data_IF_396720349143
#
_entry.id   IF_396720349143
#
_cell.length_a   1.000
_cell.length_b   1.000
_cell.length_c   1.000
_cell.angle_alpha   90.00
_cell.angle_beta   90.00
_cell.angle_gamma   90.00
#
_symmetry.space_group_name_H-M   'P 1'
#
loop_
_entity.id
_entity.type
_entity.pdbx_description
1 polymer ?
#
# COMPACT_ATOMS: atom_id res chain seq x y z
N UNK A 1 63.08 30.98 -36.81
CA UNK A 1 63.95 31.78 -36.03
C UNK A 1 63.78 32.58 -37.06
N UNK A 2 64.49 34.15 -35.97
CA UNK A 2 64.00 35.69 -36.45
C UNK A 2 65.59 36.04 -37.18
N UNK A 3 65.20 36.63 -38.36
CA UNK A 3 66.42 36.99 -39.39
C UNK A 3 67.47 38.72 -39.13
N UNK A 4 66.94 39.23 -37.97
CA UNK A 4 67.24 40.92 -38.03
C UNK A 4 67.09 41.15 -36.40
N UNK A 5 66.59 40.30 -35.61
CA UNK A 5 66.52 40.52 -33.91
C UNK A 5 67.13 39.08 -33.16
N UNK A 6 67.53 39.47 -32.18
CA UNK A 6 67.67 39.07 -30.96
C UNK A 6 67.44 39.40 -29.89
N UNK A 7 66.63 38.24 -28.73
CA UNK A 7 66.01 38.18 -27.84
C UNK A 7 67.15 37.83 -26.38
N UNK A 8 67.31 38.57 -25.54
CA UNK A 8 67.67 38.35 -24.15
C UNK A 8 67.11 38.63 -23.16
N UNK A 9 67.40 37.99 -21.95
CA UNK A 9 66.63 38.19 -20.42
C UNK A 9 68.25 38.44 -19.74
N UNK A 10 67.97 39.66 -18.92
CA UNK A 10 68.96 40.28 -18.40
C UNK A 10 69.05 39.83 -17.22
N UNK A 11 70.34 39.30 -16.86
CA UNK A 11 70.66 38.84 -15.11
C UNK A 11 70.97 39.86 -14.22
N UNK A 12 71.52 41.29 -14.22
CA UNK A 12 71.76 42.51 -13.41
C UNK A 12 73.29 42.46 -13.45
N UNK A 13 74.09 41.30 -13.73
CA UNK A 13 75.60 40.86 -14.37
C UNK A 13 76.44 41.13 -15.42
N UNK A 14 75.53 40.52 -16.67
CA UNK A 14 75.94 40.43 -18.04
C UNK A 14 75.82 41.66 -18.38
N UNK A 15 76.99 42.01 -19.28
CA UNK A 15 77.20 43.36 -20.14
C UNK A 15 77.49 43.05 -21.31
N UNK A 16 77.94 41.80 -21.95
CA UNK A 16 78.41 41.63 -23.67
C UNK A 16 77.32 40.69 -23.79
N UNK A 17 76.45 41.19 -25.07
CA UNK A 17 75.52 40.19 -25.63
C UNK A 17 75.99 40.41 -27.09
N UNK A 18 75.36 38.93 -27.30
CA UNK A 18 76.14 38.73 -29.14
C UNK A 18 74.86 39.27 -30.21
N UNK A 19 74.92 39.43 -31.21
CA UNK A 19 74.46 40.06 -32.24
C UNK A 19 74.23 38.82 -32.86
N UNK A 20 73.01 38.69 -33.15
CA UNK A 20 72.62 36.99 -34.01
C UNK A 20 72.81 37.37 -35.81
N UNK A 21 72.82 38.39 -36.39
CA UNK A 21 72.08 39.44 -37.68
C UNK A 21 73.25 39.49 -38.16
N UNK A 22 73.50 40.01 -39.43
CA UNK A 22 74.61 40.97 -39.78
C UNK A 22 73.81 42.61 -40.29
N UNK A 23 74.53 43.17 -40.46
CA UNK A 23 74.36 44.64 -40.54
C UNK A 23 75.08 45.36 -41.44
N UNK A 24 75.00 46.35 -42.19
CA UNK A 24 75.76 47.32 -42.74
C UNK A 24 76.73 48.33 -41.93
N UNK A 25 75.98 49.07 -40.64
CA UNK A 25 76.60 49.96 -40.06
C UNK A 25 76.08 49.74 -38.85
N UNK A 26 77.16 50.20 -37.69
CA UNK A 26 76.24 50.31 -36.05
C UNK A 26 75.02 51.23 -35.89
N UNK A 27 74.73 51.85 -36.54
CA UNK A 27 73.70 52.66 -36.18
C UNK A 27 72.16 52.67 -36.89
N UNK A 28 72.30 51.24 -37.96
CA UNK A 28 71.45 50.41 -37.67
C UNK A 28 70.85 49.16 -36.72
N UNK A 29 71.41 48.58 -36.01
CA UNK A 29 71.54 48.04 -34.72
C UNK A 29 70.83 49.10 -33.62
N UNK A 30 69.40 49.06 -33.23
CA UNK A 30 68.32 49.60 -31.58
C UNK A 30 68.61 48.56 -30.82
N UNK A 31 68.82 48.99 -29.90
CA UNK A 31 68.49 47.67 -28.84
C UNK A 31 67.78 48.85 -27.78
N UNK A 32 67.26 47.95 -27.04
CA UNK A 32 65.62 48.36 -26.11
C UNK A 32 66.13 46.98 -24.95
N UNK A 33 65.30 47.58 -23.79
CA UNK A 33 65.79 47.50 -22.55
C UNK A 33 64.35 47.48 -21.85
N UNK A 34 63.19 46.25 -21.50
CA UNK A 34 62.17 46.77 -21.02
C UNK A 34 61.16 47.57 -22.05
N UNK A 35 61.52 47.38 -23.67
CA UNK A 35 60.66 47.61 -24.67
C UNK A 35 61.16 49.87 -24.56
N UNK A 36 62.34 50.25 -24.08
CA UNK A 36 62.52 51.20 -23.85
C UNK A 36 63.74 51.67 -24.73
N UNK A 37 64.05 52.91 -25.60
CA UNK A 37 65.52 52.34 -26.98
C UNK A 37 66.32 52.77 -25.73
N UNK A 38 67.28 52.31 -26.15
CA UNK A 38 68.72 52.73 -25.89
C UNK A 38 69.77 53.37 -26.80
N UNK A 39 70.70 53.95 -25.96
CA UNK A 39 71.63 55.11 -27.51
C UNK A 39 72.63 54.35 -27.75
N UNK A 40 73.20 54.36 -28.41
CA UNK A 40 74.41 53.71 -29.04
C UNK A 40 75.39 54.66 -28.74
N UNK A 41 76.61 54.08 -28.10
CA UNK A 41 77.92 55.07 -28.26
C UNK A 41 78.59 54.44 -29.85
N UNK A 42 78.71 55.75 -30.36
CA UNK A 42 79.11 55.82 -31.69
C UNK A 42 80.14 57.15 -32.03
N UNK A 43 80.40 57.51 -30.61
CA UNK A 43 81.98 58.72 -31.13
C UNK A 43 82.40 59.10 -29.48
N UNK A 44 82.46 57.53 -28.61
CA UNK A 44 83.18 57.81 -27.33
C UNK A 44 82.90 58.97 -26.07
N UNK A 45 81.34 58.64 -26.06
CA UNK A 45 81.45 59.50 -24.76
C UNK A 45 79.85 59.16 -24.16
N UNK A 46 79.04 58.95 -22.87
CA UNK A 46 78.08 58.84 -22.21
C UNK A 46 76.62 58.42 -23.22
N UNK A 47 76.60 57.20 -23.66
CA UNK A 47 75.76 56.51 -24.02
C UNK A 47 75.60 55.28 -23.14
N UNK A 48 74.27 54.33 -23.59
CA UNK A 48 74.01 53.33 -22.45
C UNK A 48 74.75 51.93 -23.38
N UNK A 49 75.35 51.75 -24.36
CA UNK A 49 76.10 50.51 -24.81
C UNK A 49 77.01 50.89 -26.14
N UNK A 50 78.03 50.15 -26.65
CA UNK A 50 79.07 50.32 -27.41
C UNK A 50 79.19 48.82 -28.28
N UNK A 51 80.47 48.81 -29.06
CA UNK A 51 80.71 47.49 -29.94
C UNK A 51 81.71 47.60 -29.99
N UNK A 52 81.82 46.73 -29.00
CA UNK A 52 83.42 45.51 -29.08
C UNK A 52 84.11 45.10 -30.18
N UNK A 53 82.53 44.81 -30.89
CA UNK A 53 83.24 44.16 -32.51
C UNK A 53 81.91 44.28 -33.05
N UNK A 54 82.22 43.56 -34.07
CA UNK A 54 80.87 43.15 -35.33
C UNK A 54 80.38 42.61 -34.92
N UNK A 55 79.88 41.87 -34.34
CA UNK A 55 78.61 40.76 -33.54
C UNK A 55 78.84 41.02 -32.19
N UNK A 56 78.88 41.62 -31.82
CA UNK A 56 78.67 42.14 -30.35
C UNK A 56 78.29 43.50 -29.95
N UNK A 57 77.50 43.74 -28.83
CA UNK A 57 77.35 45.00 -27.85
C UNK A 57 78.04 44.98 -26.57
N UNK A 58 78.25 45.72 -25.59
CA UNK A 58 78.54 46.02 -24.42
C UNK A 58 77.62 47.14 -24.15
N UNK A 59 76.95 46.78 -22.98
CA UNK A 59 76.47 47.64 -22.33
C UNK A 59 76.82 48.60 -20.78
N UNK A 60 77.23 49.95 -20.76
CA UNK A 60 77.66 50.53 -19.72
C UNK A 60 77.37 50.22 -18.70
N UNK A 61 76.26 49.57 -18.35
CA UNK A 61 75.45 49.36 -17.09
C UNK A 61 74.70 47.92 -17.27
N UNK A 62 75.19 47.01 -16.71
CA UNK A 62 74.64 45.64 -16.50
C UNK A 62 73.02 45.56 -16.96
N UNK A 63 71.86 45.04 -18.06
CA UNK A 63 70.67 45.29 -17.61
C UNK A 63 70.21 44.57 -16.21
N UNK A 64 68.97 45.33 -15.85
CA UNK A 64 68.90 44.50 -14.51
C UNK A 64 68.07 43.12 -14.82
N UNK A 65 68.40 42.05 -13.43
CA UNK A 65 67.65 40.95 -13.85
C UNK A 65 66.17 41.10 -14.16
N UNK A 66 66.07 39.91 -14.95
CA UNK A 66 64.81 39.73 -15.93
C UNK A 66 64.41 40.85 -16.28
N UNK A 67 65.18 41.48 -17.07
CA UNK A 67 64.75 42.55 -17.71
C UNK A 67 64.58 42.28 -19.22
N UNK A 68 63.77 42.43 -20.00
CA UNK A 68 63.61 41.96 -21.44
C UNK A 68 64.66 42.65 -22.54
N UNK A 69 65.67 42.11 -22.90
CA UNK A 69 66.51 42.85 -24.03
C UNK A 69 66.43 42.10 -25.19
N UNK A 70 66.50 43.13 -25.69
CA UNK A 70 65.86 43.45 -27.65
C UNK A 70 67.10 44.15 -28.58
N UNK A 71 67.65 43.09 -28.96
CA UNK A 71 68.64 43.84 -30.52
C UNK A 71 67.94 43.42 -31.01
N UNK A 72 67.76 44.43 -32.55
CA UNK A 72 67.25 44.41 -33.78
C UNK A 72 67.94 45.37 -34.73
N UNK A 73 68.36 45.02 -35.91
CA UNK A 73 68.50 45.47 -37.05
C UNK A 73 67.24 46.40 -37.59
N UNK A 74 67.40 47.96 -38.01
CA UNK A 74 66.28 48.58 -38.50
C UNK A 74 67.42 49.47 -39.44
N UNK A 75 67.18 49.09 -40.96
CA UNK A 75 67.79 49.48 -42.17
C UNK A 75 67.23 50.69 -42.65
N UNK A 76 67.47 51.61 -42.97
CA UNK A 76 66.94 53.21 -42.97
C UNK A 76 65.88 52.48 -44.18
N UNK A 77 64.54 53.47 -44.09
CA UNK A 77 64.03 53.33 -45.35
C UNK A 77 63.69 54.66 -45.89
N UNK A 78 64.03 55.95 -45.00
CA UNK A 78 63.75 57.18 -45.30
C UNK A 78 64.37 57.72 -46.65
N UNK A 79 65.79 56.97 -47.49
CA UNK A 79 66.49 57.21 -48.16
C UNK A 79 66.85 55.98 -48.67
N UNK A 80 67.26 55.93 -49.85
CA UNK A 80 68.26 54.89 -50.47
C UNK A 80 69.31 55.26 -50.34
N UNK A 81 70.20 54.08 -50.23
CA UNK A 81 71.64 54.70 -50.01
C UNK A 81 72.26 54.76 -51.50
N UNK A 82 72.48 54.27 -52.46
CA UNK A 82 72.71 54.60 -53.83
C UNK A 82 71.63 54.61 -54.58
N UNK A 83 71.93 55.72 -55.30
CA UNK A 83 71.25 56.45 -56.57
C UNK A 83 72.16 56.62 -57.94
N UNK A 84 71.12 55.47 -59.01
CA UNK A 84 71.89 55.44 -60.13
C UNK A 84 71.56 56.07 -60.83
N UNK A 85 72.60 57.36 -61.51
CA UNK A 85 72.86 58.52 -62.58
C UNK A 85 73.20 57.76 -63.89
N UNK A 86 72.63 58.46 -64.65
CA UNK A 86 72.51 58.27 -66.36
C UNK A 86 74.19 58.09 -66.42
N UNK A 87 75.18 57.36 -67.32
CA UNK A 87 76.45 58.00 -67.64
C UNK A 87 77.32 57.30 -66.53
N UNK A 88 77.29 57.11 -65.49
CA UNK A 88 77.70 56.40 -64.29
C UNK A 88 77.89 54.56 -64.57
N UNK A 89 79.30 54.44 -64.37
CA UNK A 89 79.71 53.27 -63.84
C UNK A 89 79.38 52.27 -62.91
N UNK A 90 78.30 51.39 -63.10
CA UNK A 90 78.08 50.08 -62.20
C UNK A 90 79.31 49.92 -61.65
N UNK A 91 79.36 50.24 -60.34
CA UNK A 91 80.19 49.21 -59.55
C UNK A 91 79.52 48.61 -58.53
N UNK A 92 80.48 46.94 -58.69
CA UNK A 92 79.66 45.58 -57.73
C UNK A 92 79.45 46.26 -56.00
N UNK A 93 80.24 47.46 -55.56
CA UNK A 93 79.87 47.68 -54.75
C UNK A 93 78.90 48.34 -54.41
N UNK A 94 78.12 49.19 -55.70
CA UNK A 94 76.93 50.25 -55.58
C UNK A 94 75.42 49.23 -56.07
N UNK A 95 75.52 47.59 -56.36
CA UNK A 95 74.53 46.85 -57.02
C UNK A 95 74.95 46.06 -55.45
N UNK A 96 75.44 45.64 -54.50
CA UNK A 96 75.58 45.27 -53.08
C UNK A 96 75.63 46.18 -52.40
N UNK A 97 75.34 47.24 -51.91
CA UNK A 97 74.75 48.27 -51.44
C UNK A 97 72.91 48.55 -51.28
N UNK A 98 72.75 48.10 -52.21
CA UNK A 98 71.33 48.47 -53.00
C UNK A 98 70.72 46.94 -52.58
N UNK A 99 70.76 45.93 -53.17
CA UNK A 99 70.74 44.74 -52.56
C UNK A 99 70.81 44.28 -51.08
N UNK A 100 71.50 44.99 -50.41
CA UNK A 100 71.47 44.26 -49.24
C UNK A 100 70.81 45.00 -48.28
N UNK A 101 70.35 46.80 -48.54
CA UNK A 101 69.47 47.40 -48.11
C UNK A 101 68.46 46.85 -48.36
N UNK A 102 67.55 46.34 -49.78
CA UNK A 102 66.81 45.75 -49.73
C UNK A 102 66.13 44.55 -49.20
N UNK A 103 67.31 43.33 -49.18
CA UNK A 103 67.35 42.14 -48.60
C UNK A 103 67.50 42.20 -46.75
N UNK A 104 68.22 43.36 -46.17
CA UNK A 104 67.51 43.14 -44.58
C UNK A 104 66.57 44.06 -44.09
N UNK A 105 65.44 44.98 -45.33
CA UNK A 105 64.40 45.62 -45.07
C UNK A 105 63.63 44.48 -45.07
N UNK A 106 63.65 43.31 -46.22
CA UNK A 106 62.72 42.34 -46.14
C UNK A 106 62.54 41.35 -45.05
N UNK A 107 63.85 41.19 -44.24
CA UNK A 107 64.10 39.79 -43.43
C UNK A 107 63.54 40.92 -41.78
N UNK A 108 63.99 42.19 -41.65
CA UNK A 108 63.42 43.25 -40.89
C UNK A 108 61.99 43.07 -40.84
N UNK A 109 60.99 42.92 -42.31
CA UNK A 109 59.54 42.98 -42.11
C UNK A 109 59.38 41.92 -41.81
N UNK A 110 59.65 40.70 -41.82
CA UNK A 110 58.76 39.33 -41.50
C UNK A 110 59.31 39.51 -40.70
N UNK A 111 60.31 39.63 -39.67
CA UNK A 111 60.26 39.52 -38.08
C UNK A 111 59.40 40.58 -37.51
N UNK A 112 59.11 42.01 -38.20
CA UNK A 112 58.05 42.40 -37.45
C UNK A 112 56.64 41.86 -38.00
N UNK A 113 55.76 41.51 -38.87
CA UNK A 113 55.40 40.44 -39.25
C UNK A 113 55.39 39.05 -37.97
N UNK A 114 55.76 38.23 -37.33
CA UNK A 114 55.82 37.77 -37.05
C UNK A 114 55.35 37.99 -35.49
N UNK A 115 56.09 39.49 -34.93
CA UNK A 115 56.34 39.85 -33.45
C UNK A 115 54.51 40.16 -33.28
N UNK A 116 53.89 40.56 -34.36
CA UNK A 116 52.57 41.31 -34.72
C UNK A 116 52.10 40.11 -34.23
N UNK A 117 50.12 40.31 -33.87
CA UNK A 117 49.27 39.34 -33.77
C UNK A 117 48.77 39.42 -34.93
N UNK A 118 48.77 37.81 -35.10
CA UNK A 118 48.10 37.69 -36.81
C UNK A 118 46.91 36.97 -36.70
N UNK A 119 46.02 36.62 -37.17
CA UNK A 119 45.03 36.12 -37.67
C UNK A 119 45.34 34.52 -37.92
N UNK A 120 44.66 33.47 -37.10
CA UNK A 120 44.81 32.28 -37.39
C UNK A 120 43.96 31.34 -39.08
N UNK A 121 44.89 31.04 -39.42
CA UNK A 121 44.52 30.52 -40.89
C UNK A 121 43.76 29.50 -40.55
N UNK A 122 43.26 28.87 -39.82
CA UNK A 122 42.07 27.75 -39.23
C UNK A 122 41.10 28.67 -39.04
N UNK A 123 41.01 29.91 -38.42
CA UNK A 123 39.86 30.32 -37.78
C UNK A 123 39.48 31.79 -38.38
N UNK A 124 40.27 32.41 -39.21
CA UNK A 124 40.26 33.60 -39.25
C UNK A 124 40.37 34.66 -38.27
N UNK A 125 40.08 34.56 -36.94
CA UNK A 125 40.43 35.16 -35.93
C UNK A 125 41.91 35.49 -35.18
N UNK A 126 42.00 36.79 -34.42
CA UNK A 126 43.19 37.11 -34.42
C UNK A 126 43.76 35.46 -33.15
N UNK A 127 44.53 35.12 -33.37
CA UNK A 127 45.24 34.18 -32.35
C UNK A 127 46.56 34.88 -31.43
N UNK A 128 46.37 35.04 -30.43
CA UNK A 128 47.92 35.37 -29.61
C UNK A 128 48.76 34.78 -29.12
N UNK A 129 48.62 33.30 -29.84
CA UNK A 129 49.39 32.10 -29.42
C UNK A 129 49.75 31.73 -27.76
N UNK A 130 48.83 31.82 -27.15
CA UNK A 130 49.17 31.65 -25.61
C UNK A 130 49.92 32.38 -24.88
N UNK A 131 50.16 33.59 -25.73
CA UNK A 131 50.88 34.46 -25.17
C UNK A 131 49.80 35.60 -24.50
N UNK A 132 50.37 36.48 -23.33
CA UNK A 132 49.92 37.52 -22.64
C UNK A 132 49.75 38.97 -23.61
N UNK A 133 48.33 39.51 -23.59
CA UNK A 133 47.69 41.14 -24.46
C UNK A 133 48.25 42.26 -23.11
N UNK A 134 49.08 42.83 -23.04
CA UNK A 134 49.63 43.80 -22.26
C UNK A 134 49.08 44.68 -23.15
N UNK A 135 48.54 45.66 -22.46
CA UNK A 135 48.46 47.13 -22.71
C UNK A 135 46.91 46.94 -23.47
N UNK A 136 46.04 46.42 -23.02
CA UNK A 136 44.46 46.44 -23.57
C UNK A 136 43.64 47.42 -22.81
N UNK A 137 43.45 48.58 -23.29
CA UNK A 137 42.14 49.85 -22.71
C UNK A 137 41.17 48.91 -21.81
N UNK A 138 40.33 49.30 -20.73
CA UNK A 138 39.33 49.57 -20.11
C UNK A 138 38.33 49.37 -21.29
N UNK A 139 37.14 48.83 -21.55
CA UNK A 139 35.95 48.52 -22.29
C UNK A 139 35.07 49.59 -22.48
N UNK A 140 34.91 50.01 -23.51
CA UNK A 140 33.55 51.05 -23.69
C UNK A 140 32.15 51.31 -24.19
N UNK A 141 32.77 50.12 -25.50
CA UNK A 141 31.96 49.57 -26.16
C UNK A 141 31.47 47.98 -26.07
N UNK A 142 30.33 47.59 -26.63
CA UNK A 142 29.81 46.14 -26.45
C UNK A 142 30.84 45.17 -26.74
N UNK A 143 31.49 45.65 -28.00
CA UNK A 143 32.08 44.36 -28.79
C UNK A 143 33.65 44.94 -28.11
N UNK A 144 34.17 45.38 -27.14
CA UNK A 144 35.46 45.50 -26.63
C UNK A 144 35.93 44.85 -25.72
N UNK A 145 37.35 43.93 -25.92
CA UNK A 145 37.95 43.06 -24.72
C UNK A 145 37.88 43.79 -23.83
N UNK A 146 37.65 42.60 -22.35
CA UNK A 146 37.97 42.79 -20.85
C UNK A 146 39.06 42.45 -20.65
N UNK A 147 40.01 42.95 -20.15
CA UNK A 147 41.14 42.86 -19.30
C UNK A 147 40.95 41.69 -17.73
N UNK A 148 41.14 41.26 -16.80
CA UNK A 148 41.19 40.55 -15.83
C UNK A 148 40.72 41.57 -14.61
N UNK A 149 41.70 42.37 -15.07
CA UNK A 149 41.73 43.73 -14.01
C UNK A 149 40.04 44.37 -14.10
N UNK A 150 39.82 44.64 -15.12
CA UNK A 150 38.16 45.35 -14.77
C UNK A 150 37.06 44.27 -15.01
N UNK A 151 37.41 42.99 -15.28
CA UNK A 151 36.54 42.09 -14.40
C UNK A 151 36.63 41.59 -13.31
N UNK A 152 37.73 41.74 -12.46
CA UNK A 152 37.77 41.07 -11.47
C UNK A 152 37.75 42.63 -10.22
N UNK A 153 37.86 43.98 -10.36
CA UNK A 153 37.83 45.18 -9.86
C UNK A 153 36.93 45.77 -9.84
N UNK A 154 36.29 46.06 -11.45
CA UNK A 154 35.48 47.20 -12.01
C UNK A 154 34.12 46.43 -11.77
N UNK A 155 33.60 45.75 -12.62
CA UNK A 155 32.49 45.08 -12.80
C UNK A 155 32.12 43.77 -11.82
N UNK A 156 33.05 43.42 -11.28
CA UNK A 156 33.14 42.57 -10.06
C UNK A 156 33.98 43.13 -9.13
N UNK A 157 33.01 44.42 -8.47
CA UNK A 157 33.60 44.81 -7.29
C UNK A 157 33.89 44.13 -6.09
N UNK A 158 34.55 44.49 -4.89
CA UNK A 158 34.81 44.15 -3.60
C UNK A 158 33.76 43.73 -2.68
N UNK A 159 32.23 44.68 -3.10
CA UNK A 159 31.11 44.38 -2.84
C UNK A 159 30.36 43.77 -3.12
N UNK A 160 30.18 43.93 -4.41
CA UNK A 160 29.32 42.17 -5.27
C UNK A 160 30.38 41.27 -4.87
N UNK A 161 31.41 40.74 -4.79
CA UNK A 161 31.80 39.27 -4.17
C UNK A 161 31.19 39.12 -2.86
N UNK A 162 31.54 40.33 -2.08
CA UNK A 162 30.72 40.00 -0.51
C UNK A 162 29.54 40.08 -1.10
N UNK A 163 28.62 40.44 -1.74
CA UNK A 163 27.07 40.37 -1.77
C UNK A 163 26.83 38.76 -2.26
N UNK A 164 27.49 38.26 -3.23
CA UNK A 164 27.62 36.95 -3.71
C UNK A 164 27.57 36.49 -2.12
N UNK A 165 28.80 36.55 -1.44
CA UNK A 165 29.28 35.38 -0.10
C UNK A 165 27.87 35.77 0.87
N UNK A 166 27.42 36.45 1.05
CA UNK A 166 26.28 36.70 1.95
C UNK A 166 24.78 36.21 1.50
N UNK A 167 24.63 35.99 -0.17
CA UNK A 167 23.45 35.19 -0.44
C UNK A 167 23.90 33.88 -0.65
N UNK A 168 25.36 32.94 -0.68
CA UNK A 168 25.34 31.84 -0.03
C UNK A 168 25.19 31.30 1.75
N UNK A 169 25.44 32.41 2.49
CA UNK A 169 25.15 32.49 3.88
C UNK A 169 23.64 32.55 3.89
N UNK A 170 22.91 33.01 2.95
CA UNK A 170 21.61 32.64 3.22
C UNK A 170 20.77 32.04 2.70
N UNK A 171 21.27 31.12 1.81
CA UNK A 171 20.43 29.65 1.39
C UNK A 171 20.88 28.75 2.11
N UNK A 172 22.06 29.15 2.98
CA UNK A 172 22.37 27.92 4.01
C UNK A 172 21.16 28.10 5.25
N UNK A 173 21.25 29.35 5.51
CA UNK A 173 19.69 29.27 6.67
C UNK A 173 18.15 29.03 6.07
N UNK A 174 18.20 29.58 4.86
CA UNK A 174 16.97 28.94 4.48
C UNK A 174 17.10 27.62 4.37
N UNK A 175 18.27 26.51 4.32
CA UNK A 175 17.56 25.05 4.67
C UNK A 175 17.73 24.81 5.77
N UNK A 176 18.51 25.45 6.83
CA UNK A 176 17.76 25.34 7.95
C UNK A 176 16.32 25.35 8.61
N UNK A 177 15.88 26.28 8.18
CA UNK A 177 14.79 27.06 8.01
C UNK A 177 13.67 25.67 8.01
N UNK A 178 14.30 25.03 6.50
CA UNK A 178 12.85 24.38 5.80
C UNK A 178 13.59 22.83 6.63
N UNK A 179 14.39 22.59 7.33
CA UNK A 179 14.59 21.41 8.22
C UNK A 179 13.70 21.70 9.64
N UNK A 180 13.84 23.10 10.38
CA UNK A 180 12.70 23.55 10.86
C UNK A 180 11.59 23.02 10.99
N UNK A 181 10.90 23.26 9.33
CA UNK A 181 9.55 23.32 9.70
C UNK A 181 9.10 21.77 9.73
N UNK A 182 10.06 20.94 8.88
CA UNK A 182 9.85 19.79 9.15
C UNK A 182 9.11 18.71 11.14
N UNK A 183 10.05 19.32 11.75
CA UNK A 183 10.30 19.26 13.25
C UNK A 183 8.45 20.22 13.55
N UNK A 184 8.41 21.60 13.43
CA UNK A 184 7.52 22.02 13.66
C UNK A 184 5.65 20.93 12.91
N UNK A 185 5.93 20.76 12.08
CA UNK A 185 5.14 19.75 11.79
C UNK A 185 4.81 18.40 12.35
N UNK A 186 5.70 17.76 12.73
CA UNK A 186 5.85 16.71 14.11
C UNK A 186 5.34 17.15 15.08
N UNK A 187 5.61 18.37 15.91
CA UNK A 187 5.17 18.71 16.93
C UNK A 187 3.69 19.06 16.85
N UNK A 188 3.02 19.43 15.73
CA UNK A 188 1.31 19.63 15.23
C UNK A 188 0.82 18.51 15.66
N UNK A 189 1.35 17.51 15.27
CA UNK A 189 0.63 16.23 14.81
C UNK A 189 0.71 15.80 16.40
N UNK A 190 1.84 15.90 17.31
CA UNK A 190 1.93 15.63 18.28
C UNK A 190 0.69 15.87 19.40
N UNK A 191 0.45 17.77 19.26
CA UNK A 191 -0.22 18.23 19.78
C UNK A 191 -2.06 17.80 19.50
N UNK A 192 -2.29 17.04 17.97
CA UNK A 192 -3.20 16.41 17.75
C UNK A 192 -3.31 15.33 18.67
N UNK A 193 -2.65 14.63 18.92
CA UNK A 193 -2.39 13.05 19.62
C UNK A 193 -2.93 13.27 21.32
N UNK A 194 -2.32 14.23 21.79
CA UNK A 194 -2.36 15.00 23.04
C UNK A 194 -3.68 15.34 23.52
N UNK A 195 -4.33 16.24 22.66
CA UNK A 195 -5.83 16.21 22.84
C UNK A 195 -7.19 15.81 22.83
N UNK A 196 -6.40 14.15 21.97
CA UNK A 196 -7.26 12.80 21.90
C UNK A 196 -6.97 12.73 23.02
N UNK A 197 -6.03 12.43 23.94
CA UNK A 197 -6.05 11.72 25.43
C UNK A 197 -6.66 12.97 26.28
N UNK A 198 -6.73 14.19 26.22
CA UNK A 198 -7.06 15.12 27.18
C UNK A 198 -8.84 14.78 27.05
N UNK A 199 -9.27 14.44 25.99
CA UNK A 199 -10.75 13.95 25.43
C UNK A 199 -11.26 12.55 26.12
N UNK A 200 -9.98 11.93 26.14
CA UNK A 200 -10.43 10.74 27.08
C UNK A 200 -9.80 10.45 28.37
N UNK A 201 -9.52 11.28 29.01
CA UNK A 201 -9.13 11.29 30.36
C UNK A 201 -10.38 11.56 31.21
N UNK A 202 -11.30 12.12 30.97
CA UNK A 202 -12.63 12.76 31.65
C UNK A 202 -13.04 11.17 32.18
N UNK A 203 -13.15 10.46 30.78
CA UNK A 203 -13.87 9.08 30.90
C UNK A 203 -12.72 8.00 31.54
N UNK A 204 -11.65 8.18 31.71
CA UNK A 204 -10.81 7.47 32.44
C UNK A 204 -10.83 7.72 33.80
N UNK A 205 -10.52 8.57 34.48
CA UNK A 205 -10.98 9.37 35.48
C UNK A 205 -12.30 8.81 36.60
N UNK A 206 -13.82 9.34 35.34
CA UNK A 206 -14.77 8.63 35.86
C UNK A 206 -14.57 7.16 36.12
N UNK A 207 -14.19 6.44 34.59
CA UNK A 207 -14.67 5.15 34.98
C UNK A 207 -13.58 4.71 36.68
N UNK A 208 -12.10 5.19 36.94
CA UNK A 208 -11.31 5.26 37.70
C UNK A 208 -12.42 5.50 39.50
N UNK A 209 -13.39 6.68 39.32
CA UNK A 209 -13.85 6.73 40.45
C UNK A 209 -15.29 5.65 40.86
N UNK A 210 -15.83 5.06 39.61
CA UNK A 210 -16.87 4.16 39.35
C UNK A 210 -16.57 2.59 39.89
N UNK A 211 -14.93 2.60 39.57
CA UNK A 211 -14.41 1.20 39.60
C UNK A 211 -13.24 0.99 40.34
N UNK A 212 -13.41 0.49 41.74
CA UNK A 212 -12.56 0.21 42.75
C UNK A 212 -11.93 -0.96 42.38
N UNK A 213 -10.83 -1.17 43.68
CA UNK A 213 -10.12 -2.40 43.30
C UNK A 213 -9.79 -2.27 45.32
N UNK A 214 -10.54 -2.98 46.15
CA UNK A 214 -10.51 -2.80 47.54
C UNK A 214 -10.18 -3.72 48.34
N UNK A 215 -9.39 -4.05 49.97
CA UNK A 215 -9.69 -5.08 50.26
C UNK A 215 -10.84 -5.13 50.83
N UNK A 216 -11.83 -3.83 51.04
CA UNK A 216 -12.98 -3.98 51.87
C UNK A 216 -13.71 -2.97 50.91
N UNK A 217 -15.33 -3.28 51.53
CA UNK A 217 -16.07 -2.56 50.70
C UNK A 217 -16.29 -0.61 51.40
N UNK A 218 -16.01 -0.18 50.08
CA UNK A 218 -15.84 1.33 50.33
C UNK A 218 -16.89 2.26 51.73
N UNK A 219 -16.22 2.76 52.30
CA UNK A 219 -17.66 3.36 53.14
C UNK A 219 -17.89 5.27 52.98
N UNK A 220 -17.05 5.44 51.70
CA UNK A 220 -17.41 7.05 51.58
C UNK A 220 -16.77 6.99 49.67
N UNK A 221 -17.17 8.30 49.45
CA UNK A 221 -17.45 8.38 47.72
C UNK A 221 -17.97 7.35 46.77
N UNK A 222 -19.55 7.39 47.80
CA UNK A 222 -20.51 6.33 46.93
C UNK A 222 -21.55 6.57 46.45
N UNK A 223 -21.64 6.81 45.23
CA UNK A 223 -22.52 6.67 44.14
C UNK A 223 -23.40 5.66 43.74
N UNK A 224 -24.75 5.77 43.77
CA UNK A 224 -25.31 4.22 43.08
C UNK A 224 -25.02 4.20 41.90
N UNK A 225 -24.43 2.67 41.21
CA UNK A 225 -23.86 1.96 40.72
C UNK A 225 -22.56 2.04 40.39
N UNK A 226 -21.39 2.38 41.95
CA UNK A 226 -20.51 2.43 41.83
C UNK A 226 -19.90 0.96 42.05
N UNK A 227 -19.06 0.13 41.76
CA UNK A 227 -18.72 -1.10 41.58
C UNK A 227 -17.44 -1.28 41.93
N UNK A 228 -17.08 -2.27 43.24
CA UNK A 228 -15.95 -2.97 43.24
C UNK A 228 -15.61 -4.21 42.93
N UNK A 229 -14.59 -4.34 42.79
CA UNK A 229 -14.15 -5.52 43.11
C UNK A 229 -13.30 -5.98 44.91
N UNK A 230 -13.87 -6.51 46.15
CA UNK A 230 -13.40 -6.55 46.99
C UNK A 230 -12.55 -7.90 47.27
N UNK A 231 -11.37 -7.48 46.85
CA UNK A 231 -10.37 -8.54 46.93
C UNK A 231 -10.34 -9.86 48.78
N UNK A 232 -10.88 -8.88 49.60
CA UNK A 232 -10.74 -9.97 51.03
C UNK A 232 -12.22 -11.09 50.82
N UNK A 233 -13.12 -10.92 50.26
CA UNK A 233 -14.29 -11.40 49.50
C UNK A 233 -14.00 -12.27 48.17
N UNK A 234 -13.24 -11.77 47.19
CA UNK A 234 -13.14 -12.31 46.33
C UNK A 234 -14.15 -12.35 45.10
N UNK A 235 -14.89 -10.79 45.16
CA UNK A 235 -16.44 -10.55 45.13
C UNK A 235 -16.22 -9.12 44.03
N UNK A 236 -17.31 -9.37 42.37
CA UNK A 236 -17.38 -8.09 42.17
C UNK A 236 -18.39 -7.53 42.95
N UNK A 237 -18.92 -6.42 43.39
CA UNK A 237 -19.95 -5.83 43.92
C UNK A 237 -20.08 -4.53 43.34
N UNK A 238 -21.73 -4.01 43.49
CA UNK A 238 -22.09 -2.36 43.19
C UNK A 238 -23.13 -2.55 44.13
N UNK A 239 -22.77 -1.10 44.47
CA UNK A 239 -23.58 0.26 45.04
C UNK A 239 -25.14 0.51 45.24
N UNK A 240 -25.64 0.16 45.69
CA UNK A 240 -27.50 0.60 45.17
C UNK A 240 -28.13 1.34 45.89
N UNK A 241 -26.84 2.73 46.05
CA UNK A 241 -27.53 3.80 47.09
C UNK A 241 -27.68 3.29 48.33
N UNK A 242 -27.69 2.19 48.53
CA UNK A 242 -27.37 2.15 50.18
C UNK A 242 -27.15 1.06 50.98
N UNK A 243 -26.21 0.09 50.13
CA UNK A 243 -25.32 -0.92 50.93
C UNK A 243 -24.92 -1.43 49.31
N UNK A 244 -23.55 -2.34 49.67
CA UNK A 244 -23.28 -3.18 48.59
C UNK A 244 -23.75 -4.04 48.13
N UNK A 245 -24.24 -4.75 47.28
CA UNK A 245 -24.73 -5.90 46.59
C UNK A 245 -23.39 -6.34 45.52
N UNK A 246 -23.44 -8.10 46.14
CA UNK A 246 -22.64 -8.54 45.49
C UNK A 246 -23.46 -8.63 44.08
N UNK A 247 -22.96 -8.73 43.18
CA UNK A 247 -23.33 -8.91 41.34
C UNK A 247 -22.86 -10.23 41.61
N UNK A 248 -24.58 -10.67 41.54
CA UNK A 248 -24.67 -12.47 41.24
C UNK A 248 -24.32 -13.01 40.16
N UNK A 249 -22.67 -14.20 40.51
CA UNK A 249 -22.58 -14.80 39.46
C UNK A 249 -23.75 -15.65 39.19
N UNK A 250 -24.93 -15.46 38.75
CA UNK A 250 -25.55 -16.62 38.83
C UNK A 250 -25.13 -18.18 38.53
N UNK A 251 -25.78 -19.00 39.88
CA UNK A 251 -25.26 -20.41 39.66
C UNK A 251 -26.09 -21.15 39.56
N UNK A 252 -27.85 -20.65 38.93
CA UNK A 252 -28.77 -20.64 38.53
C UNK A 252 -29.19 -20.28 37.74
N UNK A 253 -30.03 -20.97 36.46
CA UNK A 253 -30.64 -20.33 35.14
C UNK A 253 -31.79 -20.20 35.21
N UNK A 254 -32.39 -18.88 34.46
CA UNK A 254 -33.95 -18.93 34.88
C UNK A 254 -35.36 -19.80 34.07
N UNK A 255 -34.46 -21.19 34.15
CA UNK A 255 -35.68 -22.38 33.51
C UNK A 255 -34.46 -23.34 33.88
N UNK A 256 -34.31 -23.39 34.89
CA UNK A 256 -33.27 -25.15 35.37
C UNK A 256 -34.03 -25.24 36.46
N UNK A 257 -34.31 -26.61 36.76
CA UNK A 257 -34.83 -27.31 37.78
C UNK A 257 -33.49 -27.22 38.81
N UNK A 258 -33.08 -26.33 39.85
CA UNK A 258 -32.18 -25.43 40.63
C UNK A 258 -31.65 -27.05 41.75
N UNK A 259 -30.38 -27.28 41.44
CA UNK A 259 -29.94 -27.83 42.79
C UNK A 259 -30.58 -27.83 43.80
N UNK A 260 -30.86 -29.43 44.32
CA UNK A 260 -31.36 -29.62 45.68
C UNK A 260 -32.06 -28.92 46.22
N UNK A 261 -33.53 -28.67 46.25
CA UNK A 261 -34.52 -28.22 47.25
C UNK A 261 -35.34 -29.08 48.52
N UNK A 262 -34.46 -28.35 49.66
CA UNK A 262 -35.05 -29.08 50.86
C UNK A 262 -36.65 -28.32 51.19
N UNK A 263 -37.16 -27.18 50.54
CA UNK A 263 -38.51 -27.07 50.59
C UNK A 263 -39.64 -27.96 50.12
N UNK A 264 -40.66 -28.26 51.14
CA UNK A 264 -41.93 -28.79 50.53
C UNK A 264 -42.57 -28.17 49.91
N UNK A 265 -43.13 -28.72 48.44
CA UNK A 265 -43.89 -28.22 47.16
C UNK A 265 -43.24 -27.30 46.38
N UNK A 266 -42.43 -26.63 46.03
CA UNK A 266 -41.47 -25.72 44.82
C UNK A 266 -41.95 -26.19 43.70
N UNK A 267 -41.14 -27.84 43.77
CA UNK A 267 -41.40 -28.18 42.02
C UNK A 267 -42.84 -28.23 41.62
N UNK A 268 -43.98 -28.68 42.65
CA UNK A 268 -45.21 -28.53 41.97
C UNK A 268 -45.87 -27.12 41.58
N UNK A 269 -44.79 -26.00 42.33
CA UNK A 269 -45.47 -24.71 42.05
C UNK A 269 -44.95 -24.27 40.69
N UNK A 270 -44.31 -24.56 39.81
CA UNK A 270 -43.47 -24.38 38.96
C UNK A 270 -44.16 -24.58 37.72
N UNK A 271 -44.78 -25.69 37.77
CA UNK A 271 -45.81 -26.01 36.47
C UNK A 271 -47.21 -26.26 36.51
N UNK A 272 -48.12 -26.22 36.01
CA UNK A 272 -49.43 -25.70 35.97
C UNK A 272 -50.05 -27.35 35.68
N UNK A 273 -50.61 -27.97 35.96
CA UNK A 273 -51.23 -29.19 35.62
C UNK A 273 -52.69 -28.95 34.95
N UNK A 274 -52.66 -29.64 33.62
CA UNK A 274 -54.57 -29.82 32.66
C UNK A 274 -55.33 -30.35 34.07
N UNK A 275 -56.42 -30.21 33.66
CA UNK A 275 -57.54 -31.40 34.74
C UNK A 275 -57.81 -32.78 35.13
N UNK A 276 -56.84 -33.30 33.66
CA UNK A 276 -56.29 -34.79 33.64
C UNK A 276 -54.94 -35.16 33.72
N UNK A 277 -53.92 -34.56 34.59
CA UNK A 277 -53.13 -34.44 35.01
C UNK A 277 -52.65 -33.78 36.52
N UNK A 278 -51.98 -35.46 37.09
CA UNK A 278 -51.76 -34.78 38.38
C UNK A 278 -49.81 -35.17 38.38
N UNK A 279 -49.34 -34.33 39.04
CA UNK A 279 -47.44 -34.28 38.72
C UNK A 279 -47.04 -34.65 40.66
N UNK A 280 -46.67 -35.94 40.74
CA UNK A 280 -46.40 -36.04 42.01
C UNK A 280 -45.01 -35.99 42.03
N UNK A 281 -44.82 -34.93 43.43
CA UNK A 281 -43.36 -35.40 43.72
C UNK A 281 -43.02 -36.59 44.65
N UNK A 282 -41.82 -37.35 44.02
CA UNK A 282 -41.48 -38.86 44.89
C UNK A 282 -40.63 -38.90 45.70
N UNK A 283 -39.43 -37.11 45.94
CA UNK A 283 -38.53 -37.60 47.16
C UNK A 283 -38.60 -36.34 47.51
N UNK A 284 -38.62 -36.17 48.69
CA UNK A 284 -37.98 -34.58 49.14
C UNK A 284 -36.33 -34.44 49.58
N UNK A 285 -35.69 -33.73 48.91
CA UNK A 285 -34.22 -33.52 49.18
C UNK A 285 -33.40 -34.58 48.47
N UNK A 286 -32.96 -34.54 47.21
CA UNK A 286 -31.75 -34.88 46.40
C UNK A 286 -31.98 -34.62 44.90
N UNK A 287 -31.73 -35.77 43.87
CA UNK A 287 -32.11 -35.37 42.61
C UNK A 287 -33.75 -35.79 42.52
N UNK A 288 -34.60 -35.08 42.61
CA UNK A 288 -35.75 -34.92 42.91
C UNK A 288 -36.72 -35.68 41.61
N UNK A 289 -37.49 -36.53 41.34
CA UNK A 289 -38.20 -36.94 40.63
C UNK A 289 -39.53 -36.72 40.68
N UNK A 290 -40.00 -36.20 39.13
CA UNK A 290 -41.44 -35.98 38.87
C UNK A 290 -42.37 -36.85 38.55
N UNK A 291 -43.14 -37.67 39.02
CA UNK A 291 -44.41 -38.23 38.08
C UNK A 291 -45.42 -37.64 37.79
N UNK A 292 -45.50 -37.61 36.31
CA UNK A 292 -46.54 -37.10 35.49
C UNK A 292 -47.55 -38.42 35.45
N UNK A 293 -49.32 -38.00 36.25
CA UNK A 293 -50.06 -39.46 36.15
C UNK A 293 -50.96 -38.60 35.30
N UNK A 294 -51.55 -39.52 34.60
CA UNK A 294 -52.55 -39.52 33.38
C UNK A 294 -54.00 -39.71 33.92
N UNK A 295 -55.24 -39.54 34.75
CA UNK A 295 -56.15 -40.06 35.41
C UNK A 295 -57.51 -40.95 33.65
N UNK A 296 -56.23 -41.42 32.59
CA UNK A 296 -56.90 -41.49 31.41
C UNK A 296 -56.16 -42.66 31.16
N UNK A 297 -55.50 -43.75 31.26
CA UNK A 297 -55.01 -45.27 30.67
C UNK A 297 -56.04 -46.08 30.21
N UNK A 298 -55.63 -46.29 28.99
CA UNK A 298 -56.47 -46.78 28.17
C UNK A 298 -57.35 -48.38 28.37
N UNK A 299 -56.34 -48.66 29.52
CA UNK A 299 -56.23 -49.79 30.29
C UNK A 299 -55.80 -50.18 31.42
N UNK A 300 -56.36 -49.38 32.29
CA UNK A 300 -56.21 -49.54 33.69
C UNK A 300 -57.83 -49.94 33.81
N UNK A 301 -57.57 -51.37 35.25
CA UNK A 301 -58.54 -52.02 35.24
C UNK A 301 -60.07 -52.35 35.59
N UNK A 302 -60.41 -50.80 35.87
CA UNK A 302 -61.21 -50.71 35.55
C UNK A 302 -62.15 -49.84 34.64
N UNK A 303 -61.59 -49.94 33.56
CA UNK A 303 -62.15 -49.90 32.07
C UNK A 303 -61.93 -51.19 31.34
N UNK A 304 -62.01 -51.96 31.48
CA UNK A 304 -62.10 -53.47 30.90
C UNK A 304 -63.85 -54.00 31.23
N UNK A 305 -64.08 -54.17 29.70
CA UNK A 305 -65.22 -54.66 29.56
C UNK A 305 -65.67 -55.99 30.81
N UNK A 306 -66.84 -55.96 31.88
CA UNK A 306 -67.10 -57.40 31.94
C UNK A 306 -67.55 -58.11 30.88
N UNK A 307 -68.23 -59.27 31.62
CA UNK A 307 -68.30 -61.14 30.82
C UNK A 307 -70.22 -59.76 30.05
N UNK A 308 -70.81 -59.60 30.89
CA UNK A 308 -72.11 -58.66 30.53
C UNK A 308 -72.23 -57.97 29.70
N UNK A 309 -71.27 -57.13 29.72
CA UNK A 309 -71.06 -55.89 28.62
C UNK A 309 -70.35 -56.44 27.25
N UNK A 310 -69.17 -57.15 27.50
CA UNK A 310 -68.72 -57.89 26.28
C UNK A 310 -69.74 -59.25 25.54
N UNK A 311 -70.77 -59.82 26.38
CA UNK A 311 -72.10 -59.80 25.58
C UNK A 311 -72.74 -59.11 25.29
N UNK A 312 -73.28 -58.23 25.95
CA UNK A 312 -74.05 -57.22 25.23
C UNK A 312 -73.72 -56.32 24.03
N UNK A 313 -72.96 -55.90 24.06
CA UNK A 313 -71.64 -55.54 22.80
C UNK A 313 -72.71 -53.98 22.60
N UNK A 314 -73.36 -53.25 23.71
CA UNK A 314 -73.47 -51.87 23.56
C UNK A 314 -72.65 -51.03 23.88
N UNK A 315 -71.67 -51.12 24.99
CA UNK A 315 -70.33 -50.14 25.15
C UNK A 315 -69.63 -49.82 24.64
N UNK A 316 -69.34 -48.75 24.09
CA UNK A 316 -67.62 -48.51 23.45
C UNK A 316 -66.80 -47.96 24.00
N UNK A 317 -67.09 -47.43 25.27
CA UNK A 317 -66.37 -46.69 26.20
C UNK A 317 -65.12 -47.40 26.90
N UNK A 318 -65.69 -49.03 27.06
CA UNK A 318 -64.48 -49.72 28.01
C UNK A 318 -63.94 -50.94 26.01
N UNK A 319 -62.80 -51.02 27.07
CA UNK A 319 -61.50 -51.98 26.60
C UNK A 319 -61.82 -53.20 26.53
N UNK A 320 -61.84 -54.31 25.41
CA UNK A 320 -62.34 -55.95 25.34
C UNK A 320 -60.59 -56.19 25.48
N UNK A 321 -60.48 -57.30 26.42
CA UNK A 321 -59.27 -57.63 26.54
C UNK A 321 -59.86 -59.80 25.25
N UNK A 322 -58.38 -60.09 25.46
CA UNK A 322 -58.83 -61.46 24.55
C UNK A 322 -59.69 -62.52 25.10
N UNK A 323 -60.09 -62.48 26.27
CA UNK A 323 -61.08 -63.07 27.17
C UNK A 323 -62.52 -62.52 26.78
N UNK A 324 -62.79 -61.66 26.86
CA UNK A 324 -63.70 -61.08 26.87
C UNK A 324 -64.40 -61.04 25.39
N UNK A 325 -63.49 -60.96 24.59
CA UNK A 325 -64.00 -60.93 23.07
C UNK A 325 -64.25 -62.41 22.80
N UNK A 326 -63.26 -63.73 23.12
CA UNK A 326 -64.15 -64.88 23.14
C UNK A 326 -65.36 -65.50 23.97
N UNK A 327 -66.22 -64.59 24.93
CA UNK A 327 -66.68 -65.02 25.27
C UNK A 327 -68.28 -63.97 24.86
N UNK A 328 -67.92 -62.98 24.20
CA UNK A 328 -68.73 -62.14 23.17
C UNK A 328 -69.15 -63.26 21.87
N UNK A 329 -68.33 -63.44 21.45
CA UNK A 329 -68.32 -64.02 19.90
C UNK A 329 -68.92 -65.61 20.10
N UNK A 330 -68.51 -66.18 21.27
CA UNK A 330 -69.43 -67.66 21.91
C UNK A 330 -70.36 -67.26 22.10
N UNK A 331 -71.11 -66.11 22.63
CA UNK A 331 -72.55 -65.81 23.08
C UNK A 331 -73.33 -65.33 22.03
N UNK A 332 -72.70 -65.34 20.67
CA UNK A 332 -73.54 -64.39 19.51
C UNK A 332 -73.54 -65.34 18.45
N UNK A 333 -72.09 -66.48 18.79
CA UNK A 333 -72.36 -67.32 17.37
C UNK A 333 -72.87 -68.69 17.60
N UNK A 334 -73.54 -68.90 19.23
CA UNK A 334 -74.29 -70.02 19.46
C UNK A 334 -75.36 -69.54 18.93
N UNK A 335 -75.91 -68.41 18.16
CA UNK A 335 -77.34 -68.11 17.99
C UNK A 335 -77.78 -67.88 16.82
N UNK A 336 -77.33 -69.01 15.61
CA UNK A 336 -77.49 -68.89 14.36
C UNK A 336 -77.70 -69.97 13.73
N UNK A 337 -79.23 -69.99 13.89
CA UNK A 337 -80.12 -71.11 13.31
C UNK A 337 -80.23 -71.24 11.73
N UNK A 338 -79.52 -72.31 10.84
CA UNK A 338 -80.10 -72.54 9.98
C UNK A 338 -80.81 -71.45 8.70
N UNK A 339 -80.41 -71.12 7.84
CA UNK A 339 -80.89 -70.16 6.65
C UNK A 339 -81.37 -70.86 5.78
N UNK A 340 -82.01 -71.76 4.98
CA UNK A 340 -82.57 -72.21 3.75
C UNK A 340 -82.56 -71.17 2.50
N UNK A 341 -81.96 -72.14 1.40
CA UNK A 341 -81.69 -71.42 0.07
C UNK A 341 -83.05 -71.49 -0.43
N UNK A 342 -83.34 -70.57 -1.18
CA UNK A 342 -84.74 -70.26 -2.09
C UNK A 342 -84.20 -70.65 -3.55
N UNK A 343 -85.25 -71.79 -4.05
CA UNK A 343 -84.70 -71.88 -5.23
C UNK A 343 -85.31 -71.07 -6.40
N UNK A 344 -84.89 -71.11 -7.76
CA UNK A 344 -85.07 -70.50 -8.83
C UNK A 344 -86.29 -71.48 -9.18
N UNK A 345 -87.56 -70.75 -10.08
CA UNK A 345 -88.28 -71.54 -10.64
C UNK A 345 -88.90 -70.75 -12.20
N UNK A 346 -89.32 -70.69 -13.01
CA UNK A 346 -89.83 -70.34 -14.28
C UNK A 346 -90.85 -70.46 -14.41
N UNK A 347 -91.47 -68.95 -14.43
CA UNK A 347 -92.95 -68.11 -15.26
C UNK A 347 -92.73 -67.75 -16.14
N UNK A 348 -93.38 -68.39 -17.18
CA UNK A 348 -93.66 -67.95 -18.89
C UNK A 348 -92.46 -67.30 -19.12
N UNK A 349 -91.07 -68.21 -19.26
CA UNK A 349 -90.13 -68.55 -19.98
C UNK A 349 -88.65 -67.55 -19.17
N UNK A 350 -89.34 -66.92 -18.41
CA UNK A 350 -88.25 -66.25 -17.38
C UNK A 350 -88.18 -66.66 -15.81
N UNK A 351 -86.34 -67.07 -15.65
CA UNK A 351 -85.78 -67.13 -14.11
C UNK A 351 -85.95 -66.13 -13.18
N UNK A 352 -86.96 -66.71 -12.00
CA UNK A 352 -87.52 -65.89 -10.74
C UNK A 352 -86.73 -66.26 -9.76
N UNK A 353 -86.36 -65.77 -8.96
CA UNK A 353 -86.23 -66.53 -7.41
C UNK A 353 -87.18 -66.80 -6.78
N UNK A 354 -87.34 -67.72 -5.81
CA UNK A 354 -88.57 -67.98 -5.11
C UNK A 354 -88.68 -67.49 -3.85
N UNK A 355 -89.71 -66.34 -3.15
CA UNK A 355 -89.83 -65.21 -2.73
C UNK A 355 -90.89 -65.73 -1.61
N UNK A 356 -91.41 -67.33 -1.65
CA UNK A 356 -92.20 -67.60 -0.28
C UNK A 356 -91.17 -68.14 0.42
N UNK A 357 -91.72 -67.02 1.90
CA UNK A 357 -90.70 -67.74 3.30
C UNK A 357 -91.57 -68.22 4.13
N UNK A 358 -92.62 -68.50 3.68
CA UNK A 358 -93.22 -69.23 4.65
C UNK A 358 -94.05 -70.92 4.25
N UNK A 359 -93.56 -72.24 4.57
CA UNK A 359 -94.81 -73.58 4.64
C UNK A 359 -94.70 -74.28 3.55
N UNK A 360 -93.86 -74.85 2.84
CA UNK A 360 -94.33 -76.18 2.13
C UNK A 360 -94.14 -75.82 0.19
N UNK A 361 -93.36 -76.13 -0.24
CA UNK A 361 -94.02 -76.58 -2.02
C UNK A 361 -94.55 -77.52 -1.87
N UNK A 362 -95.75 -77.84 -0.94
CA UNK A 362 -96.41 -78.99 -1.53
C UNK A 362 -97.80 -78.96 -2.35
N UNK A 363 -97.28 -77.82 -3.55
CA UNK A 363 -98.14 -78.07 -4.75
C UNK A 363 -97.56 -77.97 -6.16
N UNK A 364 -96.02 -78.57 -5.91
CA UNK A 364 -95.66 -78.30 -7.28
C UNK A 364 -94.70 -79.71 -7.40
N UNK A 365 -94.34 -79.81 -7.89
CA UNK A 365 -93.75 -81.14 -8.88
C UNK A 365 -92.22 -80.65 -9.35
N UNK A 366 -91.41 -82.28 -9.40
CA UNK A 366 -89.83 -81.65 -9.98
C UNK A 366 -89.81 -81.31 -10.96
N UNK A 367 -90.68 -81.34 -12.20
CA UNK A 367 -91.11 -80.95 -13.18
C UNK A 367 -91.50 -79.15 -13.62
N UNK A 368 -91.31 -78.43 -12.27
CA UNK A 368 -91.80 -77.23 -11.91
C UNK A 368 -90.29 -76.41 -11.75
N UNK A 369 -89.08 -77.04 -11.65
CA UNK A 369 -88.14 -76.90 -11.54
C UNK A 369 -86.59 -76.83 -12.43
N UNK A 370 -85.99 -76.26 -13.10
CA UNK A 370 -85.17 -76.61 -14.06
C UNK A 370 -83.79 -77.47 -14.10
N UNK A 371 -84.03 -78.94 -13.20
CA UNK A 371 -83.21 -80.18 -13.25
C UNK A 371 -82.45 -80.09 -14.02
N UNK A 372 -82.63 -80.26 -15.26
CA UNK A 372 -82.01 -80.55 -16.26
C UNK A 372 -80.89 -79.71 -17.06
N UNK A 373 -81.21 -78.53 -16.92
CA UNK A 373 -79.91 -77.30 -16.99
C UNK A 373 -78.62 -77.52 -15.99
N UNK A 374 -78.89 -77.61 -14.62
CA UNK A 374 -77.92 -77.40 -13.35
C UNK A 374 -77.86 -78.62 -13.53
N UNK A 375 -77.99 -79.93 -13.63
CA UNK A 375 -77.32 -80.72 -13.63
C UNK A 375 -75.76 -80.90 -14.47
N UNK A 376 -75.97 -80.00 -15.05
CA UNK A 376 -74.72 -79.99 -15.68
C UNK A 376 -73.23 -79.61 -15.03
N UNK A 377 -73.62 -78.52 -14.02
CA UNK A 377 -72.94 -78.26 -12.68
C UNK A 377 -72.82 -79.27 -11.74
N UNK A 378 -73.59 -80.66 -11.56
CA UNK A 378 -73.41 -81.45 -10.57
C UNK A 378 -74.53 -81.17 -9.39
N UNK A 379 -75.24 -80.29 -9.86
CA UNK A 379 -76.35 -80.14 -8.75
C UNK A 379 -77.64 -80.83 -8.79
N UNK A 380 -77.83 -81.94 -8.18
CA UNK A 380 -79.92 -82.26 -8.70
C UNK A 380 -80.66 -82.02 -7.33
N UNK A 381 -81.72 -81.86 -7.56
CA UNK A 381 -82.88 -81.64 -6.53
C UNK A 381 -83.77 -82.37 -6.37
N UNK A 382 -84.04 -83.07 -5.38
CA UNK A 382 -85.08 -83.66 -4.65
C UNK A 382 -86.10 -82.97 -3.38
N UNK A 383 -87.57 -83.51 -3.91
CA UNK A 383 -88.38 -83.15 -2.57
C UNK A 383 -88.35 -84.57 -1.83
N UNK A 384 -88.53 -84.22 -0.25
CA UNK A 384 -88.58 -85.09 0.71
C UNK A 384 -89.63 -85.71 1.14
N UNK A 385 -89.96 -86.82 1.76
CA UNK A 385 -91.38 -87.67 2.24
C UNK A 385 -92.09 -86.40 3.01
N UNK A 386 -91.38 -84.95 3.41
CA UNK A 386 -91.83 -83.66 3.77
C UNK A 386 -92.21 -82.66 3.19
N UNK A 387 -92.37 -82.83 2.16
CA UNK A 387 -92.08 -81.57 1.12
C UNK A 387 -91.46 -80.26 0.80
N UNK A 388 -90.38 -80.92 1.57
CA UNK A 388 -89.15 -79.59 1.65
C UNK A 388 -88.23 -80.20 0.11
N UNK A 389 -87.62 -79.12 -0.77
CA UNK A 389 -87.03 -78.89 -1.94
C UNK A 389 -85.40 -79.03 -0.84
N UNK A 390 -84.48 -80.49 -1.95
CA UNK A 390 -83.05 -80.29 -0.92
C UNK A 390 -82.36 -80.44 -2.16
N UNK A 391 -81.44 -79.69 -2.22
CA UNK A 391 -80.29 -79.53 -3.13
C UNK A 391 -79.27 -80.31 -3.18
N UNK A 392 -78.85 -81.09 -3.66
CA UNK A 392 -77.64 -82.11 -3.49
C UNK A 392 -76.70 -81.23 -4.47
N UNK A 393 -75.50 -80.38 -3.87
CA UNK A 393 -74.58 -80.13 -4.33
C UNK A 393 -73.37 -81.36 -5.03
N UNK A 394 -72.54 -81.51 -5.78
CA UNK A 394 -71.77 -82.62 -6.01
C UNK A 394 -70.89 -82.22 -4.37
#
# INVERSE_FOLDING_TARGET
MAYALTKYTGNGNTVTYTIGFDYRQAADVKVKINGVDKVADTTSQTNDYSFPSSNQITFTVAPPDQSAITIRRSTSQDARLVDYVAGAVLKEADLDADSTQAFFMAQESIDYAQDSIAASDATGAFDAGNKKIGNVADPTLAQDAVTKNYLENTWLSSADKASISTLAANNSAITTLNTNMSAITSVNSNETNINTLVSNIGSVSDFANRYRIEATDPSSSLDEGDLVYNSTDNQLKFYNGTSWNAVATGADVKAGVSANDTSPGFLNGKLVAGSNITFVENNDGGNETLTINGTAALFSAERLATTSEAQAGTDNTTGMTPLRVKEAITHNAGTVSNAAFYGFKQTNGVLQVDGTTGGGSEAYTLSDYKDSEFASLGLTFAINSNGHLLVTTP
#
